data_IF_038445396781
#
_entry.id   IF_038445396781
#
_cell.length_a   1.000
_cell.length_b   1.000
_cell.length_c   1.000
_cell.angle_alpha   90.00
_cell.angle_beta   90.00
_cell.angle_gamma   90.00
#
_symmetry.space_group_name_H-M   'P 1'
#
loop_
_entity.id
_entity.type
_entity.pdbx_description
1 polymer ?
#
# COMPACT_ATOMS: atom_id res chain seq x y z
N UNK A 1 -17.60 15.87 0.37
CA UNK A 1 -17.82 14.60 0.99
C UNK A 1 -16.74 14.82 1.89
N UNK A 2 -15.72 14.45 2.18
CA UNK A 2 -15.09 14.26 3.59
C UNK A 2 -14.76 15.01 4.25
N UNK A 3 -14.87 16.25 3.38
CA UNK A 3 -15.01 17.75 4.58
C UNK A 3 -16.16 17.67 5.70
N UNK A 4 -17.43 17.57 5.02
CA UNK A 4 -18.63 17.01 5.75
C UNK A 4 -18.88 15.78 6.68
N UNK A 5 -18.18 15.13 6.45
CA UNK A 5 -17.77 14.32 7.61
C UNK A 5 -17.15 14.63 8.36
N UNK A 6 -16.37 15.39 8.29
CA UNK A 6 -15.57 15.96 9.45
C UNK A 6 -15.87 17.16 9.95
N UNK A 7 -17.07 17.95 9.53
CA UNK A 7 -18.13 18.93 10.53
C UNK A 7 -18.90 17.87 11.03
N UNK A 8 -19.28 17.23 10.38
CA UNK A 8 -20.22 16.42 11.51
C UNK A 8 -19.65 15.60 12.72
N UNK A 9 -18.54 15.27 12.54
CA UNK A 9 -17.53 14.50 13.55
C UNK A 9 -17.18 15.55 14.60
N UNK A 10 -17.00 16.95 14.25
CA UNK A 10 -17.18 17.83 15.31
C UNK A 10 -18.20 18.23 16.35
N UNK A 11 -19.57 17.08 16.13
CA UNK A 11 -20.61 17.43 17.04
C UNK A 11 -20.17 15.97 17.39
N UNK A 12 -20.14 14.65 16.79
CA UNK A 12 -20.78 13.52 17.55
C UNK A 12 -18.84 13.15 18.06
N UNK A 13 -17.94 13.81 18.21
CA UNK A 13 -16.65 13.38 18.65
C UNK A 13 -16.31 11.94 18.27
N UNK A 14 -17.11 12.01 17.18
CA UNK A 14 -16.73 10.25 16.88
C UNK A 14 -16.46 9.90 14.98
N UNK A 15 -15.64 9.11 14.39
CA UNK A 15 -15.80 9.09 13.30
C UNK A 15 -16.51 8.90 12.68
N UNK A 16 -16.71 7.25 12.97
CA UNK A 16 -17.46 5.97 12.25
C UNK A 16 -18.84 6.84 12.36
N UNK A 17 -19.12 7.19 13.84
CA UNK A 17 -20.74 7.67 13.86
C UNK A 17 -20.90 9.13 12.86
N UNK A 18 -20.05 10.06 12.81
CA UNK A 18 -19.76 10.66 11.52
C UNK A 18 -20.32 10.47 9.97
N UNK A 19 -19.67 9.15 9.71
CA UNK A 19 -19.72 8.57 8.41
C UNK A 19 -20.79 8.10 8.40
N UNK A 20 -21.70 7.41 9.36
CA UNK A 20 -23.24 6.83 9.79
C UNK A 20 -24.03 8.28 9.22
N UNK A 21 -23.66 9.47 9.96
CA UNK A 21 -24.96 10.66 9.57
C UNK A 21 -24.63 11.29 7.99
N UNK A 22 -23.30 10.95 7.81
CA UNK A 22 -23.30 11.72 6.66
C UNK A 22 -23.68 10.87 5.54
N UNK A 23 -23.81 9.48 5.54
CA UNK A 23 -25.23 8.49 4.97
C UNK A 23 -26.15 8.54 4.85
N UNK A 24 -26.49 8.55 6.11
CA UNK A 24 -27.98 9.04 6.01
C UNK A 24 -28.16 10.51 5.65
N UNK A 25 -27.91 11.43 5.64
CA UNK A 25 -27.59 12.53 5.33
C UNK A 25 -28.06 12.69 3.75
N UNK A 26 -27.21 12.11 3.14
CA UNK A 26 -26.99 11.50 1.88
C UNK A 26 -28.04 10.84 0.59
N UNK A 27 -28.13 10.00 1.53
CA UNK A 27 -29.45 9.34 1.17
C UNK A 27 -30.71 9.53 1.32
N UNK A 28 -30.99 10.53 2.14
CA UNK A 28 -32.58 10.49 2.51
C UNK A 28 -33.16 11.15 1.83
N UNK A 29 -32.68 11.99 0.40
CA UNK A 29 -33.70 12.16 -0.55
C UNK A 29 -33.84 11.35 -1.34
N UNK A 30 -33.90 10.07 -1.42
CA UNK A 30 -33.85 8.91 -2.46
C UNK A 30 -34.80 7.68 -1.86
N UNK A 31 -36.05 8.25 -2.60
CA UNK A 31 -37.45 7.59 -2.57
C UNK A 31 -37.51 5.57 -1.70
N UNK A 32 -36.46 5.21 -2.07
CA UNK A 32 -36.25 3.60 -1.75
C UNK A 32 -35.58 4.18 -0.35
N UNK A 33 -34.71 4.11 -0.44
CA UNK A 33 -33.35 4.27 0.55
C UNK A 33 -33.99 4.72 1.78
N UNK A 34 -34.37 5.96 1.55
CA UNK A 34 -35.02 6.49 3.31
C UNK A 34 -36.13 5.87 4.19
N UNK A 35 -36.28 4.78 3.62
CA UNK A 35 -37.22 3.60 4.60
C UNK A 35 -36.42 2.59 5.08
N UNK A 36 -35.33 2.70 4.86
CA UNK A 36 -33.82 1.96 5.37
C UNK A 36 -32.74 2.68 5.98
N UNK A 37 -32.82 3.96 6.15
CA UNK A 37 -31.73 4.70 6.54
C UNK A 37 -31.30 4.33 8.25
N UNK A 38 -32.05 4.02 8.80
CA UNK A 38 -31.69 3.03 10.57
C UNK A 38 -31.00 1.91 10.05
N UNK A 39 -30.74 1.52 9.03
CA UNK A 39 -29.75 0.02 8.94
C UNK A 39 -28.52 0.70 8.32
N UNK A 40 -28.49 1.64 8.13
CA UNK A 40 -26.56 1.65 7.91
C UNK A 40 -26.32 1.38 9.34
N UNK A 41 -24.96 1.17 9.29
CA UNK A 41 -23.99 0.41 10.42
C UNK A 41 -25.29 -0.16 11.31
N UNK A 42 -26.17 -1.10 10.88
CA UNK A 42 -27.10 -2.10 11.70
C UNK A 42 -26.21 -3.41 12.16
N UNK A 43 -25.92 -3.44 13.35
CA UNK A 43 -25.88 -5.00 14.51
C UNK A 43 -23.61 -4.85 13.81
N UNK A 44 -23.09 -3.45 13.63
CA UNK A 44 -21.41 -3.17 13.41
C UNK A 44 -21.34 -2.73 14.83
N UNK A 45 -19.95 -2.99 14.91
CA UNK A 45 -19.44 -2.16 15.49
C UNK A 45 -17.86 -1.28 14.65
N UNK A 46 -17.57 -0.44 15.87
CA UNK A 46 -16.37 0.64 14.80
C UNK A 46 -15.77 -0.16 14.27
N UNK A 47 -15.23 -0.88 14.89
CA UNK A 47 -13.89 -1.99 14.37
C UNK A 47 -14.16 -2.94 12.56
N UNK A 48 -15.78 -2.98 12.68
CA UNK A 48 -16.40 -4.03 11.47
C UNK A 48 -15.95 -3.05 10.61
N UNK A 49 -15.99 -1.78 10.66
CA UNK A 49 -15.89 -0.74 9.43
C UNK A 49 -14.25 -0.30 9.38
N UNK A 50 -13.44 -0.31 10.10
CA UNK A 50 -12.49 0.11 10.40
C UNK A 50 -11.12 -0.93 9.54
N UNK A 51 -11.46 -2.14 10.52
CA UNK A 51 -10.69 -3.40 9.96
C UNK A 51 -10.63 -3.71 8.31
N UNK A 52 -12.16 -3.39 7.75
CA UNK A 52 -12.24 -3.30 6.35
C UNK A 52 -11.80 -2.28 5.45
N UNK A 53 -11.73 -1.30 5.95
CA UNK A 53 -11.21 0.37 5.64
C UNK A 53 -9.80 -0.01 5.31
N UNK A 54 -9.27 -0.68 6.71
CA UNK A 54 -7.65 -0.64 6.47
C UNK A 54 -7.21 -1.80 5.52
N UNK A 55 -7.70 -3.12 5.66
CA UNK A 55 -7.74 -4.54 4.48
C UNK A 55 -7.49 -3.41 3.41
N UNK A 56 -8.62 -2.93 2.82
CA UNK A 56 -8.68 -1.90 1.29
C UNK A 56 -7.98 -1.22 1.07
N UNK A 57 -6.91 -0.29 2.21
CA UNK A 57 -6.01 0.38 1.93
C UNK A 57 -5.07 -0.42 1.80
N UNK A 58 -4.72 -1.40 2.65
CA UNK A 58 -3.70 -2.12 2.48
C UNK A 58 -3.37 -2.85 1.70
N UNK A 59 -4.98 -3.21 0.74
CA UNK A 59 -4.63 -4.31 -0.55
C UNK A 59 -4.40 -3.18 -1.50
N UNK A 60 -4.71 -2.35 -1.66
CA UNK A 60 -4.56 -1.41 -2.57
C UNK A 60 -3.07 -0.69 -2.92
N UNK A 61 -2.74 -0.49 -1.77
CA UNK A 61 -1.21 0.16 -1.79
C UNK A 61 -0.35 -0.47 -1.99
N UNK A 62 -0.03 -1.67 -1.54
CA UNK A 62 0.21 -3.22 -2.01
C UNK A 62 0.31 -3.19 -3.63
N UNK A 63 -0.88 -3.92 -3.98
CA UNK A 63 -1.32 -4.12 -5.67
C UNK A 63 -0.44 -3.04 -6.16
N UNK A 64 -1.15 -1.51 -5.98
CA UNK A 64 -1.48 -0.33 -7.09
C UNK A 64 0.11 0.62 -6.96
N UNK A 65 1.15 0.44 -5.81
CA UNK A 65 2.32 0.96 -5.66
C UNK A 65 3.28 0.36 -4.80
N UNK A 66 3.43 -0.36 -4.15
CA UNK A 66 4.24 -1.05 -3.32
C UNK A 66 4.97 -2.24 -4.51
N UNK A 67 3.92 -2.71 -4.65
CA UNK A 67 4.55 -4.28 -5.37
C UNK A 67 5.40 -3.66 -7.21
N UNK A 68 4.54 -2.61 -7.63
CA UNK A 68 4.94 -2.01 -9.06
C UNK A 68 6.10 -1.57 -9.15
N UNK A 69 6.22 -0.72 -7.67
CA UNK A 69 7.95 -0.12 -8.05
C UNK A 69 8.54 -0.42 -7.37
N UNK A 70 8.54 -2.20 -6.69
CA UNK A 70 9.87 -3.25 -6.33
C UNK A 70 9.63 -3.70 -7.90
N UNK A 71 8.91 -4.23 -8.63
CA UNK A 71 8.66 -4.49 -9.92
C UNK A 71 9.92 -4.00 -10.74
N UNK A 72 10.06 -2.54 -10.41
CA UNK A 72 10.79 -1.57 -11.68
C UNK A 72 12.28 -1.79 -11.05
N UNK A 73 12.32 -1.72 -9.24
CA UNK A 73 13.77 -1.45 -8.68
C UNK A 73 14.25 -2.68 -9.14
N UNK A 74 13.91 -4.17 -9.14
CA UNK A 74 14.18 -5.87 -9.30
C UNK A 74 14.64 -5.26 -10.54
N UNK A 75 13.90 -4.31 -11.90
CA UNK A 75 13.86 -4.89 -13.30
C UNK A 75 15.36 -3.98 -13.50
N UNK A 76 15.70 -2.35 -13.06
CA UNK A 76 16.35 -1.98 -13.30
C UNK A 76 17.93 -2.55 -12.56
N UNK A 77 18.17 -2.95 -11.31
CA UNK A 77 19.10 -3.95 -10.77
C UNK A 77 19.40 -4.91 -11.77
N UNK A 78 18.08 -6.35 -12.05
CA UNK A 78 18.51 -6.80 -13.59
C UNK A 78 19.25 -6.41 -14.91
N UNK A 79 18.82 -5.21 -15.01
CA UNK A 79 19.25 -4.69 -16.52
C UNK A 79 20.77 -3.97 -16.40
N UNK A 80 21.26 -3.28 -14.64
CA UNK A 80 22.64 -3.38 -14.67
C UNK A 80 23.37 -4.54 -13.82
N UNK A 81 22.54 -5.52 -13.63
CA UNK A 81 23.65 -6.98 -13.89
C UNK A 81 23.93 -7.54 -14.85
N UNK A 82 23.05 -7.15 -16.04
CA UNK A 82 23.10 -8.02 -17.85
C UNK A 82 24.22 -6.69 -18.28
N UNK A 83 24.07 -5.41 -18.18
CA UNK A 83 24.74 -4.24 -18.95
C UNK A 83 26.25 -4.40 -18.66
N UNK A 84 26.09 -4.60 -17.30
CA UNK A 84 27.66 -4.85 -16.18
C UNK A 84 28.52 -6.34 -15.99
N UNK A 85 27.93 -7.36 -16.80
CA UNK A 85 27.88 -8.79 -16.29
C UNK A 85 29.55 -9.18 -17.01
N UNK A 86 30.50 -8.57 -17.52
CA UNK A 86 32.03 -8.75 -18.12
C UNK A 86 32.73 -7.42 -17.61
N UNK A 87 32.22 -6.65 -16.61
CA UNK A 87 33.19 -5.61 -16.22
C UNK A 87 33.55 -6.16 -14.93
N UNK A 88 34.91 -6.66 -14.78
CA UNK A 88 35.95 -7.24 -13.55
C UNK A 88 35.92 -6.00 -12.54
N UNK A 89 35.49 -6.43 -11.45
CA UNK A 89 35.93 -6.08 -9.86
C UNK A 89 36.95 -6.16 -9.02
N UNK A 90 37.33 -5.99 -8.34
CA UNK A 90 38.05 -6.30 -7.25
C UNK A 90 37.16 -6.29 -5.90
N UNK A 91 36.80 -7.01 -5.75
CA UNK A 91 36.55 -7.71 -4.31
C UNK A 91 37.05 -7.05 -3.46
N UNK A 92 35.91 -6.88 -2.36
CA UNK A 92 36.45 -6.72 -0.90
C UNK A 92 36.00 -7.35 0.06
N UNK A 93 36.78 -8.45 0.66
CA UNK A 93 36.04 -9.19 2.00
C UNK A 93 36.91 -8.35 3.20
N UNK A 94 36.55 -8.13 4.61
CA UNK A 94 36.19 -7.19 5.54
C UNK A 94 37.25 -5.88 4.83
N UNK A 95 36.33 -5.44 4.03
CA UNK A 95 37.56 -3.94 3.24
C UNK A 95 38.84 -4.23 2.23
N UNK A 96 39.32 -5.81 2.44
CA UNK A 96 40.60 -5.71 2.41
C UNK A 96 40.08 -6.73 0.78
N UNK A 97 41.23 -6.29 -0.43
CA UNK A 97 41.40 -7.02 -1.33
C UNK A 97 41.12 -8.11 -1.51
N UNK A 98 40.36 -9.01 -2.60
CA UNK A 98 39.82 -10.65 -2.51
C UNK A 98 39.81 -11.01 -3.98
N UNK A 99 39.79 -12.22 -4.26
CA UNK A 99 39.61 -13.02 -5.44
C UNK A 99 37.96 -12.09 -6.01
N UNK A 100 38.47 -11.49 -7.58
CA UNK A 100 38.00 -10.68 -8.31
C UNK A 100 36.28 -11.51 -8.68
N UNK A 101 35.30 -10.21 -8.75
CA UNK A 101 33.84 -10.73 -9.40
C UNK A 101 33.52 -10.08 -10.38
N UNK A 102 32.79 -9.33 -11.10
CA UNK A 102 31.84 -8.50 -11.94
C UNK A 102 31.02 -7.62 -11.24
N UNK A 103 31.03 -6.57 -11.52
CA UNK A 103 29.84 -5.63 -11.42
C UNK A 103 28.76 -5.60 -11.38
N UNK A 104 28.38 -6.34 -12.51
CA UNK A 104 26.96 -7.20 -12.47
C UNK A 104 26.58 -8.55 -11.90
N UNK A 105 27.35 -9.31 -11.49
CA UNK A 105 27.64 -10.10 -10.13
C UNK A 105 26.62 -9.71 -9.13
N UNK A 106 27.58 -8.63 -8.61
CA UNK A 106 27.05 -8.03 -7.38
C UNK A 106 25.95 -7.42 -7.82
N UNK A 107 24.94 -6.70 -8.84
CA UNK A 107 23.84 -6.43 -8.92
C UNK A 107 22.86 -7.13 -8.85
N UNK A 108 23.52 -8.62 -9.44
CA UNK A 108 22.18 -9.85 -9.32
C UNK A 108 21.84 -10.46 -8.08
N UNK A 109 22.78 -10.39 -7.41
CA UNK A 109 23.04 -10.78 -5.88
C UNK A 109 21.79 -9.94 -5.29
N UNK A 110 21.71 -8.62 -5.17
CA UNK A 110 20.67 -7.76 -4.87
C UNK A 110 19.26 -7.64 -5.46
N UNK A 111 19.29 -8.13 -6.51
CA UNK A 111 18.27 -8.41 -7.53
C UNK A 111 17.40 -10.19 -7.12
N UNK A 112 18.03 -10.96 -6.99
CA UNK A 112 17.60 -12.15 -6.41
C UNK A 112 16.80 -11.85 -4.85
N UNK A 113 17.88 -11.51 -4.11
CA UNK A 113 16.88 -10.87 -2.41
C UNK A 113 16.27 -10.23 -2.70
N UNK A 114 16.40 -9.58 -3.63
CA UNK A 114 14.69 -8.49 -3.56
C UNK A 114 13.66 -9.51 -3.99
N UNK A 115 14.14 -10.08 -5.58
CA UNK A 115 12.73 -10.63 -5.52
C UNK A 115 11.86 -12.15 -5.02
N UNK A 116 12.57 -12.24 -3.96
CA UNK A 116 13.02 -13.19 -2.90
C UNK A 116 11.25 -12.78 -1.87
N UNK A 117 11.80 -11.47 -1.45
CA UNK A 117 10.49 -10.16 -0.74
C UNK A 117 9.29 -9.93 -1.38
N UNK A 118 9.36 -10.12 -2.82
CA UNK A 118 8.65 -9.11 -3.52
C UNK A 118 7.09 -10.54 -3.88
#
# INVERSE_FOLDING_TARGET
>A
DALQVKNIEKVTNHDVKAVEYFLKQKCGSHPEISQVLEFFHFACTSEDINNLAHALMLKDALNKVLLPVMDELIGAMCNMAQEYAHIPMLSRTHGQPASPTTLGKEMAIFAVRLSRER
#
